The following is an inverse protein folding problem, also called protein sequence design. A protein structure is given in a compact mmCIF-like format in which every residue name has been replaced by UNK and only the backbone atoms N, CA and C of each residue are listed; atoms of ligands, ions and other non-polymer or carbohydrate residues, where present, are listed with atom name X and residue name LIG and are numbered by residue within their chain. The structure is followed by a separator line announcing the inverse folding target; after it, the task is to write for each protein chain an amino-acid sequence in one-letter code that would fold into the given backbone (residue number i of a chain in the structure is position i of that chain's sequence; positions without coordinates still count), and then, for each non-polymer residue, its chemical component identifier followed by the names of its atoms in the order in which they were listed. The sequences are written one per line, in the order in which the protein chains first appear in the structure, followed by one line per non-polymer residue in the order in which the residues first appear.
data_IF_205151077254
#
_entry.id   IF_205151077254
#
_cell.length_a   1.000
_cell.length_b   1.000
_cell.length_c   1.000
_cell.angle_alpha   90.00
_cell.angle_beta   90.00
_cell.angle_gamma   90.00
#
_symmetry.space_group_name_H-M   'P 1'
#
loop_
_entity.id
_entity.type
_entity.pdbx_description
1 polymer ?
#
# COMPACT_ATOMS: atom_id res chain seq x y z
N UNK A 1 22.30 -18.94 -17.33
CA UNK A 1 21.34 -17.93 -17.54
C UNK A 1 20.30 -18.44 -18.05
N UNK A 2 20.00 -19.49 -18.33
CA UNK A 2 18.36 -19.67 -19.36
C UNK A 2 17.94 -20.60 -18.47
N UNK A 3 18.02 -21.40 -17.79
CA UNK A 3 17.50 -22.28 -16.72
C UNK A 3 16.63 -21.40 -15.89
N UNK A 4 17.47 -20.01 -14.94
CA UNK A 4 16.33 -19.33 -14.12
C UNK A 4 15.00 -18.73 -14.69
N UNK A 5 15.37 -18.07 -15.96
CA UNK A 5 14.33 -17.62 -16.60
C UNK A 5 13.29 -18.25 -17.42
N UNK A 6 13.78 -19.69 -17.99
CA UNK A 6 13.07 -20.68 -17.86
C UNK A 6 12.12 -20.99 -16.53
N UNK A 7 12.69 -21.38 -15.71
CA UNK A 7 11.97 -21.83 -14.37
C UNK A 7 10.75 -20.18 -13.70
N UNK A 8 11.11 -19.23 -14.00
CA UNK A 8 10.57 -18.15 -14.16
C UNK A 8 9.19 -17.88 -14.42
N UNK A 9 9.79 -18.30 -16.29
CA UNK A 9 8.31 -18.21 -17.27
C UNK A 9 7.34 -19.35 -16.62
N UNK A 10 8.46 -20.52 -16.44
CA UNK A 10 6.64 -21.50 -15.93
C UNK A 10 6.04 -21.30 -14.56
N UNK A 11 6.85 -20.86 -13.76
CA UNK A 11 6.05 -19.93 -12.39
C UNK A 11 5.09 -19.34 -12.71
N UNK A 12 5.16 -17.94 -13.60
CA UNK A 12 4.65 -17.06 -13.98
C UNK A 12 3.45 -17.80 -15.13
N UNK A 13 3.74 -18.97 -15.57
CA UNK A 13 2.91 -20.08 -16.19
C UNK A 13 1.61 -20.02 -15.51
N UNK A 14 2.39 -21.11 -14.33
CA UNK A 14 1.17 -21.67 -13.12
C UNK A 14 0.20 -20.75 -12.74
N UNK A 15 1.10 -19.36 -12.07
CA UNK A 15 0.45 -18.55 -11.97
C UNK A 15 -0.76 -17.54 -12.45
N UNK A 16 -0.26 -17.54 -13.42
CA UNK A 16 -1.40 -17.60 -14.76
C UNK A 16 -2.61 -18.21 -14.82
N UNK A 17 -1.93 -19.48 -15.39
CA UNK A 17 -3.22 -20.69 -15.30
C UNK A 17 -4.00 -21.03 -13.95
N UNK A 18 -3.22 -20.82 -12.83
CA UNK A 18 -4.26 -20.78 -11.87
C UNK A 18 -5.04 -19.79 -11.40
N UNK A 19 -4.49 -18.73 -11.75
CA UNK A 19 -5.69 -17.54 -11.68
C UNK A 19 -6.53 -17.38 -12.82
N UNK A 20 -6.50 -17.76 -13.74
CA UNK A 20 -7.36 -17.83 -14.91
C UNK A 20 -8.39 -18.78 -14.24
N UNK A 21 -7.90 -20.58 -14.26
CA UNK A 21 -8.57 -21.46 -13.77
C UNK A 21 -9.59 -20.61 -12.64
N UNK A 22 -9.20 -20.58 -11.53
CA UNK A 22 -10.01 -20.48 -10.08
C UNK A 22 -10.65 -19.06 -9.83
N UNK A 23 -10.19 -18.22 -11.01
CA UNK A 23 -10.42 -16.78 -11.01
C UNK A 23 -12.08 -16.82 -11.39
N UNK A 24 -12.84 -17.51 -11.98
CA UNK A 24 -13.77 -17.69 -12.71
C UNK A 24 -14.72 -18.58 -12.17
N UNK A 25 -14.16 -19.22 -10.43
CA UNK A 25 -14.73 -19.96 -9.85
C UNK A 25 -15.98 -19.05 -9.32
N UNK A 26 -17.38 -19.42 -8.65
CA UNK A 26 -18.31 -18.53 -8.13
C UNK A 26 -18.05 -18.61 -6.62
N UNK A 27 -17.86 -17.37 -6.25
CA UNK A 27 -16.61 -17.30 -4.94
C UNK A 27 -17.68 -17.44 -3.83
N UNK A 28 -18.70 -18.01 -3.71
CA UNK A 28 -20.25 -18.33 -2.77
C UNK A 28 -19.26 -19.34 -1.86
N UNK A 29 -18.50 -19.09 -1.23
CA UNK A 29 -17.76 -19.29 0.31
C UNK A 29 -16.82 -20.55 0.02
N UNK A 30 -17.27 -21.66 -0.83
CA UNK A 30 -16.73 -22.92 -0.95
C UNK A 30 -15.51 -22.38 -2.48
N UNK A 31 -15.82 -21.39 -3.62
CA UNK A 31 -14.85 -20.80 -4.59
C UNK A 31 -13.67 -20.44 -3.44
N UNK A 32 -13.37 -19.24 -2.33
CA UNK A 32 -12.59 -18.49 -1.18
C UNK A 32 -11.88 -19.88 -1.19
N UNK A 33 -12.59 -20.31 -0.21
CA UNK A 33 -11.76 -21.68 0.67
C UNK A 33 -10.69 -22.58 -0.63
N UNK A 34 -11.68 -22.86 -1.65
CA UNK A 34 -10.30 -23.60 -2.35
C UNK A 34 -9.46 -22.71 -3.12
N UNK A 35 -9.79 -21.53 -3.52
CA UNK A 35 -8.61 -20.54 -3.91
C UNK A 35 -7.17 -20.41 -2.77
N UNK A 36 -8.24 -19.54 -1.98
CA UNK A 36 -6.81 -19.92 -0.82
C UNK A 36 -6.29 -21.09 -0.01
N UNK A 37 -6.64 -22.41 -0.48
CA UNK A 37 -5.94 -23.92 -0.45
C UNK A 37 -4.69 -23.92 -1.23
N UNK A 38 -5.20 -23.77 -2.53
CA UNK A 38 -4.66 -23.84 -3.58
C UNK A 38 -3.11 -22.46 -3.95
N UNK A 39 -3.29 -21.68 -3.01
CA UNK A 39 -2.24 -20.70 -3.11
C UNK A 39 -1.37 -20.90 -2.05
N UNK A 40 -1.98 -21.70 -1.32
CA UNK A 40 -0.88 -21.71 0.24
C UNK A 40 0.73 -22.25 -0.40
N UNK A 41 0.68 -23.16 -1.89
CA UNK A 41 2.12 -23.53 -2.64
C UNK A 41 2.58 -22.34 -3.00
N UNK A 42 1.88 -21.00 -2.73
CA UNK A 42 2.96 -20.21 -4.15
C UNK A 42 2.94 -19.18 -3.23
N UNK A 43 2.72 -18.50 -2.94
CA UNK A 43 2.92 -17.62 -1.99
C UNK A 43 3.97 -17.31 -0.82
N UNK A 44 4.95 -16.43 -0.77
CA UNK A 44 5.96 -16.09 0.33
C UNK A 44 5.16 -16.70 1.92
N UNK A 45 3.98 -16.45 2.33
CA UNK A 45 3.09 -16.82 3.39
C UNK A 45 1.77 -16.23 3.07
N UNK A 46 0.70 -17.18 3.72
CA UNK A 46 -0.58 -17.16 3.32
C UNK A 46 -1.36 -17.55 4.73
N UNK A 47 -1.72 -16.23 5.60
CA UNK A 47 -2.30 -16.71 6.84
C UNK A 47 -3.44 -17.60 6.60
N UNK A 48 -4.11 -17.88 8.30
CA UNK A 48 -5.79 -18.66 8.12
C UNK A 48 -6.42 -17.68 7.96
N UNK A 49 -7.63 -18.29 7.77
CA UNK A 49 -9.29 -17.23 7.22
C UNK A 49 -8.47 -15.81 6.16
N UNK A 50 -7.48 -16.18 5.18
CA UNK A 50 -7.66 -14.88 4.38
C UNK A 50 -9.19 -15.25 3.25
N UNK A 51 -9.34 -14.10 3.12
CA UNK A 51 -10.75 -14.31 2.43
C UNK A 51 -10.42 -13.32 1.13
N UNK A 52 -10.64 -13.90 -0.48
CA UNK A 52 -10.14 -13.68 -1.73
C UNK A 52 -11.13 -13.71 -2.62
N UNK A 53 -11.75 -12.22 -3.13
CA UNK A 53 -12.58 -12.34 -3.91
C UNK A 53 -12.51 -12.69 -5.56
N UNK A 54 -13.66 -12.90 -6.11
CA UNK A 54 -12.99 -12.81 -7.68
C UNK A 54 -12.24 -12.15 -8.30
N UNK A 55 -11.71 -12.29 -9.61
CA UNK A 55 -10.61 -11.66 -10.23
C UNK A 55 -9.86 -10.32 -9.50
N UNK A 56 -9.38 -11.04 -8.28
CA UNK A 56 -8.09 -10.55 -7.59
C UNK A 56 -7.23 -11.21 -8.66
N UNK A 57 -6.07 -10.14 -8.49
CA UNK A 57 -4.57 -10.95 -9.68
C UNK A 57 -3.47 -10.54 -8.40
N UNK A 58 -2.78 -11.48 -8.49
CA UNK A 58 -1.12 -11.68 -7.59
C UNK A 58 -0.40 -11.89 -9.33
N UNK A 59 0.73 -11.08 -9.05
CA UNK A 59 1.53 -11.08 -9.89
C UNK A 59 3.21 -11.67 -9.29
N UNK A 60 3.81 -12.43 -8.85
CA UNK A 60 5.17 -13.01 -8.55
C UNK A 60 4.79 -13.49 -7.31
N UNK A 61 3.90 -14.07 -6.83
CA UNK A 61 3.63 -13.98 -5.27
C UNK A 61 4.38 -14.99 -4.17
N UNK A 62 5.68 -15.72 -4.66
CA UNK A 62 6.88 -16.01 -4.24
C UNK A 62 7.49 -14.72 -3.23
N UNK A 63 6.84 -13.41 -3.52
CA UNK A 63 7.49 -11.79 -3.10
C UNK A 63 6.44 -10.96 -1.98
N UNK A 64 5.15 -12.15 -2.12
CA UNK A 64 3.68 -11.34 -1.50
C UNK A 64 4.03 -12.28 0.09
N UNK A 65 3.25 -12.07 0.94
CA UNK A 65 3.24 -12.49 2.20
C UNK A 65 1.81 -11.83 2.69
N UNK A 66 0.61 -12.52 2.96
CA UNK A 66 -0.96 -12.23 3.62
C UNK A 66 -0.94 -12.77 5.10
N UNK A 67 -1.32 -11.79 6.13
CA UNK A 67 -1.66 -12.63 7.61
C UNK A 67 -2.63 -12.96 7.29
N UNK A 68 -3.28 -13.63 8.70
CA UNK A 68 -4.63 -13.92 9.06
C UNK A 68 -5.71 -12.91 8.85
N UNK A 69 -6.31 -13.34 8.97
CA UNK A 69 -8.30 -12.74 8.44
C UNK A 69 -7.71 -11.69 7.48
N UNK A 70 -7.26 -11.33 6.84
CA UNK A 70 -6.47 -10.84 5.10
C UNK A 70 -7.72 -10.65 4.90
N UNK A 71 -8.66 -9.47 3.94
CA UNK A 71 -9.51 -9.72 3.14
C UNK A 71 -9.70 -8.78 1.71
N UNK A 72 -9.62 -9.62 0.79
CA UNK A 72 -8.71 -8.90 -0.68
C UNK A 72 -10.03 -8.98 -1.87
N UNK A 73 -10.40 -7.80 -1.71
CA UNK A 73 -12.23 -7.84 -2.61
C UNK A 73 -11.95 -7.74 -4.31
N UNK A 74 -12.82 -8.09 -5.00
CA UNK A 74 -12.69 -8.06 -6.43
C UNK A 74 -11.68 -7.10 -7.28
N UNK A 75 -10.84 -7.43 -7.96
CA UNK A 75 -10.90 -6.52 -9.00
C UNK A 75 -9.30 -5.76 -8.61
N UNK A 76 -9.03 -6.43 -6.76
CA UNK A 76 -7.55 -5.66 -6.69
C UNK A 76 -6.37 -6.44 -7.19
N UNK A 77 -5.67 -5.24 -7.41
CA UNK A 77 -4.17 -6.38 -8.26
C UNK A 77 -2.97 -6.08 -7.07
N UNK A 78 -2.38 -6.81 -7.52
CA UNK A 78 -1.19 -6.92 -6.34
C UNK A 78 0.13 -7.38 -7.02
N UNK A 79 0.68 -6.67 -6.90
CA UNK A 79 2.00 -7.17 -8.03
C UNK A 79 3.72 -6.41 -7.54
N UNK A 80 4.18 -7.64 -7.59
CA UNK A 80 5.65 -7.63 -6.79
C UNK A 80 6.51 -7.71 -8.30
N UNK A 81 6.19 -7.27 -9.40
CA UNK A 81 7.33 -7.62 -10.67
C UNK A 81 8.10 -6.91 -10.56
N UNK A 82 9.28 -7.39 -11.26
CA UNK A 82 10.47 -6.50 -11.73
C UNK A 82 12.07 -6.76 -11.04
N UNK A 83 11.59 -7.49 -9.89
CA UNK A 83 13.00 -8.21 -9.20
C UNK A 83 12.51 -8.80 -7.88
N UNK A 84 13.21 -9.76 -7.85
CA UNK A 84 13.58 -11.25 -6.76
C UNK A 84 13.38 -10.26 -5.41
N UNK A 85 13.70 -9.31 -5.56
CA UNK A 85 14.06 -8.78 -4.25
C UNK A 85 12.82 -7.98 -3.14
N UNK A 86 11.87 -7.86 -4.28
CA UNK A 86 10.16 -7.15 -4.20
C UNK A 86 10.11 -8.02 -3.10
N UNK A 87 9.06 -6.80 -2.19
CA UNK A 87 8.20 -7.40 -0.46
C UNK A 87 7.48 -6.76 -0.68
N UNK A 88 5.86 -7.63 -0.39
CA UNK A 88 4.70 -7.19 -0.48
C UNK A 88 4.36 -7.76 0.97
N UNK A 89 4.04 -7.12 2.00
CA UNK A 89 3.69 -7.90 3.35
C UNK A 89 2.35 -6.76 3.37
N UNK A 90 1.25 -7.99 3.78
CA UNK A 90 -0.55 -7.22 3.71
C UNK A 90 -0.47 -7.98 5.57
N UNK A 91 -0.57 -7.33 6.65
CA UNK A 91 -0.96 -7.60 7.87
C UNK A 91 -1.99 -8.56 8.23
N UNK A 92 -1.98 -9.24 9.32
CA UNK A 92 -3.65 -9.26 10.12
C UNK A 92 -4.65 -8.61 9.81
N UNK A 93 -5.68 -9.48 9.65
CA UNK A 93 -6.64 -8.35 9.78
C UNK A 93 -6.97 -7.16 8.71
N UNK A 94 -5.90 -7.11 7.58
CA UNK A 94 -5.68 -6.20 6.62
C UNK A 94 -7.04 -6.34 5.60
N UNK A 95 -7.71 -4.94 5.41
CA UNK A 95 -8.71 -5.10 4.38
C UNK A 95 -8.51 -4.17 2.98
N UNK A 96 -8.59 -4.48 1.88
CA UNK A 96 -8.44 -4.52 0.38
C UNK A 96 -9.45 -3.85 -0.03
N UNK A 97 -10.19 -3.26 -0.31
CA UNK A 97 -11.59 -3.12 -1.37
C UNK A 97 -11.20 -3.18 -2.68
N UNK A 98 -12.32 -3.13 -3.17
CA UNK A 98 -12.55 -3.32 -4.51
C UNK A 98 -11.14 -2.21 -5.94
N UNK A 99 -10.86 -3.23 -6.90
CA UNK A 99 -9.95 -2.40 -7.63
C UNK A 99 -8.70 -1.74 -6.99
N UNK A 100 -8.57 -1.95 -5.84
CA UNK A 100 -7.09 -1.58 -5.30
C UNK A 100 -6.30 -2.37 -5.93
N UNK A 101 -4.92 -0.80 -6.20
CA UNK A 101 -4.15 -1.22 -7.58
C UNK A 101 -2.68 -1.44 -6.38
N UNK A 102 -1.64 -2.02 -6.41
CA UNK A 102 -0.67 -2.20 -5.02
C UNK A 102 0.54 -2.08 -6.23
N UNK A 103 1.64 -2.51 -6.84
CA UNK A 103 2.94 -2.05 -6.90
C UNK A 103 4.00 -2.29 -6.52
N UNK A 104 4.99 -3.18 -6.32
CA UNK A 104 6.49 -2.75 -5.93
C UNK A 104 6.89 -3.11 -7.22
N UNK A 105 7.79 -2.37 -7.63
CA UNK A 105 8.04 -2.33 -8.43
C UNK A 105 9.85 -2.14 -8.94
N UNK A 106 10.97 -1.91 -8.14
CA UNK A 106 11.82 -2.54 -8.30
C UNK A 106 12.74 -2.07 -7.08
N UNK A 107 13.30 -3.67 -6.26
CA UNK A 107 13.47 -3.51 -5.16
C UNK A 107 13.32 -2.97 -3.89
N UNK A 108 11.57 -3.14 -3.76
CA UNK A 108 10.58 -2.23 -3.05
C UNK A 108 9.63 -3.38 -2.22
N UNK A 109 10.36 -2.90 -1.17
CA UNK A 109 9.36 -3.44 0.20
C UNK A 109 7.85 -2.28 -0.01
N UNK A 110 6.90 -2.75 0.28
CA UNK A 110 5.72 -2.19 0.42
C UNK A 110 5.04 -3.11 2.01
N UNK A 111 4.86 -2.58 2.89
CA UNK A 111 4.14 -2.96 4.61
C UNK A 111 2.84 -2.07 4.24
N UNK A 112 1.70 -3.15 4.89
CA UNK A 112 0.92 -2.80 5.34
C UNK A 112 0.13 -3.50 6.34
N UNK A 113 0.37 -2.63 7.57
CA UNK A 113 0.23 -3.17 8.73
C UNK A 113 -1.39 -3.18 9.43
N UNK A 114 -1.24 -4.57 10.76
CA UNK A 114 -2.48 -5.17 11.22
C UNK A 114 -3.58 -4.12 10.69
N UNK A 115 -4.70 -4.82 11.20
CA UNK A 115 -5.87 -4.13 10.95
C UNK A 115 -6.54 -2.39 10.21
N UNK A 116 -5.09 -2.34 9.21
CA UNK A 116 -5.67 -0.82 8.32
C UNK A 116 -6.50 -1.60 7.14
N UNK A 117 -7.54 -0.69 6.92
CA UNK A 117 -8.44 -0.69 5.55
C UNK A 117 -8.09 0.19 4.58
N UNK A 118 -7.89 -0.54 3.17
CA UNK A 118 -7.60 0.21 2.15
C UNK A 118 -8.56 0.43 1.56
N UNK A 119 -9.25 1.60 1.25
CA UNK A 119 -10.49 1.80 0.46
C UNK A 119 -11.05 1.91 -1.06
N UNK A 120 -11.96 1.40 -1.67
CA UNK A 120 -11.86 1.33 -2.91
C UNK A 120 -10.98 2.05 -4.19
N UNK A 121 -10.16 1.29 -5.36
CA UNK A 121 -9.50 2.39 -5.83
C UNK A 121 -8.26 3.25 -5.72
N UNK A 122 -7.74 2.64 -4.85
CA UNK A 122 -6.59 3.12 -3.66
C UNK A 122 -5.38 2.72 -4.83
N UNK A 123 -4.30 3.40 -4.96
CA UNK A 123 -3.28 3.41 -6.10
C UNK A 123 -2.00 3.83 -5.29
N UNK A 124 -1.49 2.36 -4.36
CA UNK A 124 0.41 2.28 -4.10
C UNK A 124 0.99 1.86 -4.66
N UNK A 125 2.11 2.93 -5.49
CA UNK A 125 3.00 2.41 -6.59
C UNK A 125 4.11 3.48 -6.05
N UNK A 126 5.48 2.50 -6.80
CA UNK A 126 6.33 3.27 -6.61
C UNK A 126 7.84 2.11 -6.52
N UNK A 127 9.08 2.82 -7.16
CA UNK A 127 10.12 2.33 -6.83
C UNK A 127 11.00 2.21 -5.24
N UNK A 128 10.20 3.20 -4.67
CA UNK A 128 10.41 3.63 -3.25
C UNK A 128 9.70 2.88 -2.07
N UNK A 129 10.24 2.86 -0.71
CA UNK A 129 9.55 1.80 -0.05
C UNK A 129 8.08 2.28 0.59
N UNK A 130 7.70 1.54 0.85
CA UNK A 130 5.91 2.52 1.64
C UNK A 130 5.74 1.45 2.78
N UNK A 131 5.48 2.26 3.91
CA UNK A 131 5.08 1.37 4.78
C UNK A 131 3.69 2.01 5.62
N UNK A 132 2.18 1.63 5.86
CA UNK A 132 1.21 1.75 6.29
C UNK A 132 1.14 1.13 7.69
N UNK A 133 1.00 1.49 8.80
CA UNK A 133 0.66 1.29 9.73
C UNK A 133 -0.23 0.46 10.60
N UNK A 134 -0.46 0.22 11.65
CA UNK A 134 -1.26 0.07 12.10
C UNK A 134 -2.96 0.67 11.87
N UNK A 135 -4.18 -0.27 11.90
CA UNK A 135 -5.27 0.18 12.44
C UNK A 135 -5.43 1.80 11.29
N UNK A 136 -4.71 1.83 10.30
CA UNK A 136 -5.17 3.39 9.42
C UNK A 136 -6.17 3.32 8.63
N UNK A 137 -6.99 4.22 8.53
CA UNK A 137 -7.91 4.23 7.62
C UNK A 137 -7.61 4.87 6.25
N UNK A 138 -7.39 4.56 4.83
CA UNK A 138 -7.55 4.72 3.24
C UNK A 138 -8.59 4.87 3.10
N UNK A 139 -9.14 5.98 2.49
CA UNK A 139 -10.39 6.29 1.82
C UNK A 139 -10.10 5.77 0.46
N UNK A 140 -11.71 5.47 -0.17
CA UNK A 140 -11.34 5.67 -1.84
C UNK A 140 -10.66 6.65 -2.49
N UNK A 141 -9.95 5.95 -3.64
CA UNK A 141 -9.20 7.22 -4.77
C UNK A 141 -7.87 7.77 -4.23
N UNK A 142 -7.39 7.08 -3.25
CA UNK A 142 -6.19 8.03 -2.78
C UNK A 142 -5.00 7.27 -3.55
N UNK A 143 -3.82 8.14 -3.51
CA UNK A 143 -2.63 8.05 -4.43
C UNK A 143 -2.01 8.09 -3.40
N UNK A 144 -0.86 6.76 -3.43
CA UNK A 144 0.60 7.08 -2.61
C UNK A 144 1.57 6.81 -3.84
N UNK A 145 2.47 7.65 -3.71
CA UNK A 145 3.58 7.70 -4.76
C UNK A 145 4.78 7.72 -4.48
N UNK A 146 5.63 6.45 -4.40
CA UNK A 146 7.08 6.58 -3.83
C UNK A 146 8.41 6.65 -4.49
N UNK A 147 7.88 7.86 -5.51
CA UNK A 147 8.83 8.45 -6.65
C UNK A 147 8.15 9.72 -7.51
N UNK A 148 9.23 10.42 -7.70
CA UNK A 148 9.21 11.43 -8.41
C UNK A 148 10.15 11.24 -9.99
N UNK A 149 9.47 11.66 -11.03
CA UNK A 149 10.77 12.08 -12.16
C UNK A 149 11.53 13.41 -12.12
N UNK A 150 12.47 13.13 -11.77
CA UNK A 150 13.55 13.98 -11.96
C UNK A 150 13.56 15.05 -13.25
N UNK A 151 13.12 17.00 -12.55
CA UNK A 151 13.32 17.37 -13.87
C UNK A 151 13.92 18.71 -13.88
N UNK A 152 15.38 18.51 -13.02
CA UNK A 152 15.52 19.83 -12.91
C UNK A 152 16.76 20.43 -13.85
N UNK A 153 16.99 19.33 -15.42
CA UNK A 153 17.90 19.99 -16.34
C UNK A 153 16.15 20.35 -17.22
N UNK A 154 16.19 21.38 -18.12
CA UNK A 154 15.72 21.70 -18.99
C UNK A 154 15.49 21.68 -20.54
N UNK A 155 17.10 20.65 -20.67
CA UNK A 155 17.47 20.30 -22.15
C UNK A 155 17.03 19.12 -21.85
N UNK A 156 17.17 18.22 -21.13
CA UNK A 156 17.35 16.90 -21.01
C UNK A 156 15.76 16.40 -21.25
N UNK A 157 14.99 15.70 -21.84
CA UNK A 157 13.66 14.97 -21.56
C UNK A 157 13.29 14.59 -20.10
N UNK A 158 12.52 14.56 -19.48
CA UNK A 158 12.43 14.31 -18.06
C UNK A 158 12.75 13.04 -17.65
N UNK A 159 11.88 11.82 -19.07
CA UNK A 159 12.01 10.45 -18.85
C UNK A 159 14.03 9.79 -18.88
N UNK A 160 15.27 10.46 -19.02
CA UNK A 160 16.09 10.45 -19.17
C UNK A 160 16.93 11.28 -17.75
N UNK A 161 16.04 11.92 -16.94
CA UNK A 161 16.86 12.31 -15.72
C UNK A 161 16.46 11.49 -14.70
N UNK A 162 16.29 10.37 -14.59
CA UNK A 162 15.72 9.18 -13.72
C UNK A 162 14.95 9.72 -12.78
N UNK A 163 14.83 8.98 -11.52
CA UNK A 163 13.92 9.37 -10.66
C UNK A 163 14.44 9.61 -9.28
N UNK A 164 13.52 10.31 -7.80
CA UNK A 164 13.91 9.88 -6.86
C UNK A 164 12.88 8.80 -6.38
N UNK A 165 13.82 8.39 -5.21
CA UNK A 165 12.67 6.96 -4.66
C UNK A 165 12.50 6.96 -3.08
N UNK A 166 12.54 7.94 -2.53
CA UNK A 166 12.73 8.31 -1.13
C UNK A 166 11.68 7.41 -0.13
N UNK A 167 10.63 7.01 -0.81
CA UNK A 167 9.59 6.46 -0.07
C UNK A 167 8.60 7.08 0.58
N UNK A 168 7.87 6.33 1.75
CA UNK A 168 6.21 6.89 1.87
C UNK A 168 6.06 6.39 3.40
N UNK A 169 6.24 6.81 4.34
CA UNK A 169 5.45 6.40 6.15
C UNK A 169 4.47 7.09 6.14
N UNK A 170 3.04 6.56 6.10
CA UNK A 170 2.26 6.47 6.93
C UNK A 170 2.04 5.98 8.50
N UNK A 171 2.41 6.27 9.57
CA UNK A 171 2.28 5.99 11.27
C UNK A 171 1.19 5.08 11.57
N UNK A 172 0.89 4.85 12.70
CA UNK A 172 -0.67 4.22 12.68
C UNK A 172 -1.35 4.84 13.10
N UNK A 173 -3.00 5.24 13.30
CA UNK A 173 -3.98 5.21 13.61
C UNK A 173 -4.19 6.82 12.52
N UNK A 174 -3.81 6.42 11.85
CA UNK A 174 -4.09 7.55 10.41
C UNK A 174 -4.97 7.34 9.48
N UNK A 175 -6.06 8.72 9.55
CA UNK A 175 -6.79 8.69 8.22
C UNK A 175 -6.79 9.21 7.37
N UNK A 176 -6.95 8.91 5.91
CA UNK A 176 -6.29 9.85 4.60
C UNK A 176 -8.01 9.74 4.17
N UNK A 177 -8.81 11.01 4.03
CA UNK A 177 -9.95 11.20 3.33
C UNK A 177 -10.23 11.19 2.09
N UNK A 178 -10.75 10.73 1.51
CA UNK A 178 -11.39 10.47 -0.15
C UNK A 178 -10.50 11.54 -0.57
N UNK A 179 -9.87 10.80 -1.89
CA UNK A 179 -8.90 11.55 -2.85
C UNK A 179 -7.72 12.07 -2.64
N UNK A 180 -7.01 11.63 -1.35
CA UNK A 180 -5.91 11.95 -1.01
C UNK A 180 -4.64 11.50 -1.82
N UNK A 181 -3.62 12.52 -1.84
CA UNK A 181 -2.43 11.90 -2.81
C UNK A 181 -1.55 12.20 -1.73
N UNK A 182 -0.85 11.41 -1.14
CA UNK A 182 0.80 11.33 -0.82
C UNK A 182 1.81 11.19 -1.58
N UNK A 183 2.90 12.25 -1.62
CA UNK A 183 4.05 12.10 -2.83
C UNK A 183 5.11 11.73 -2.10
N UNK A 184 6.13 11.26 -2.86
CA UNK A 184 7.44 10.38 -2.57
C UNK A 184 8.21 11.70 -1.36
N UNK A 185 8.73 10.89 -0.66
CA UNK A 185 9.72 10.94 0.71
C UNK A 185 8.71 11.76 1.79
N UNK A 186 7.68 11.57 2.29
CA UNK A 186 6.31 11.57 3.27
C UNK A 186 6.48 10.75 3.99
N UNK A 187 6.63 11.39 5.47
CA UNK A 187 6.20 10.40 6.81
C UNK A 187 4.65 11.58 7.17
N UNK A 188 3.40 11.01 7.23
CA UNK A 188 2.80 11.06 8.13
C UNK A 188 2.42 10.53 9.65
N UNK A 189 2.59 11.38 10.35
CA UNK A 189 2.78 11.20 11.71
C UNK A 189 1.48 10.39 12.34
N UNK A 190 1.74 9.82 13.13
CA UNK A 190 0.64 8.61 14.11
C UNK A 190 -0.37 9.28 14.47
N UNK A 191 -1.69 8.98 14.04
CA UNK A 191 -2.84 10.06 14.40
C UNK A 191 -3.21 10.86 13.63
N UNK A 192 -2.87 11.02 12.81
CA UNK A 192 -2.54 12.39 11.97
C UNK A 192 -4.06 11.97 10.86
N UNK A 193 -5.08 13.29 10.77
CA UNK A 193 -5.87 13.39 9.92
C UNK A 193 -5.74 14.00 8.60
N UNK A 194 -5.84 13.57 7.31
CA UNK A 194 -5.81 14.09 5.92
C UNK A 194 -7.15 14.53 5.38
N UNK A 195 -7.62 15.46 5.52
CA UNK A 195 -8.73 15.87 5.04
C UNK A 195 -8.98 15.77 3.47
N UNK A 196 -10.02 15.56 2.80
CA UNK A 196 -10.70 14.44 1.72
C UNK A 196 -9.87 15.71 0.46
N UNK A 197 -9.66 15.02 -0.52
CA UNK A 197 -8.78 16.04 -2.02
C UNK A 197 -7.45 16.54 -1.58
N UNK A 198 -6.52 16.19 -0.63
CA UNK A 198 -5.54 17.29 0.11
C UNK A 198 -4.32 16.63 -0.85
N UNK A 199 -3.31 17.43 -1.21
CA UNK A 199 -2.10 16.87 -1.45
C UNK A 199 -1.14 17.00 -0.62
N UNK A 200 -0.62 15.99 -0.11
CA UNK A 200 0.45 15.96 0.93
C UNK A 200 2.10 15.90 0.26
N UNK A 201 2.66 17.33 0.42
CA UNK A 201 3.92 17.84 -0.20
C UNK A 201 5.03 17.76 0.57
N UNK A 202 4.89 17.76 2.70
CA UNK A 202 5.37 17.63 3.53
C UNK A 202 5.42 16.70 4.70
N UNK A 203 6.09 16.66 5.02
CA UNK A 203 6.05 15.76 6.30
C UNK A 203 4.74 16.15 7.61
N UNK A 204 4.01 15.32 7.81
CA UNK A 204 2.68 15.97 8.72
C UNK A 204 2.91 15.53 10.02
N UNK A 205 3.32 16.41 11.04
CA UNK A 205 3.79 15.65 12.77
C UNK A 205 2.42 15.14 13.00
N UNK A 206 3.04 13.93 13.95
CA UNK A 206 1.50 13.38 14.67
C UNK A 206 0.57 14.14 15.25
N UNK A 207 -0.70 13.48 15.28
CA UNK A 207 -2.07 13.44 15.42
C UNK A 207 -2.29 15.26 15.16
N UNK A 208 -1.71 15.24 14.25
CA UNK A 208 -2.56 16.90 13.12
C UNK A 208 -3.40 16.76 12.43
N UNK A 209 -4.01 16.75 11.97
CA UNK A 209 -5.01 18.03 10.78
C UNK A 209 -4.74 18.21 9.89
N UNK A 210 -4.39 17.90 9.01
CA UNK A 210 -3.61 18.78 7.65
C UNK A 210 -5.12 18.69 6.57
N UNK A 211 -5.27 19.64 5.71
CA UNK A 211 -5.88 20.00 4.55
C UNK A 211 -5.28 20.74 3.31
N UNK A 212 -5.77 20.51 2.16
CA UNK A 212 -5.36 21.69 1.15
C UNK A 212 -4.43 20.94 -0.09
N UNK A 213 -4.31 21.65 -0.95
CA UNK A 213 -3.13 21.43 -2.02
C UNK A 213 -2.47 22.74 -2.13
N UNK A 214 -1.27 22.72 -1.42
CA UNK A 214 -0.88 21.80 -0.70
C UNK A 214 -1.01 21.47 0.46
N UNK A 215 -1.53 20.20 1.34
CA UNK A 215 -1.47 19.90 2.35
C UNK A 215 -0.96 21.08 3.69
N UNK A 216 -1.83 21.61 5.00
CA UNK A 216 -1.49 22.56 5.48
C UNK A 216 -1.86 21.99 7.24
N UNK A 217 -1.03 22.04 7.69
CA UNK A 217 -1.58 21.75 9.47
C UNK A 217 -2.76 22.86 9.96
N UNK A 218 -3.67 23.23 9.84
CA UNK A 218 -4.74 23.38 10.12
C UNK A 218 -4.93 23.39 11.79
N UNK A 219 -5.24 22.58 12.93
CA UNK A 219 -5.43 22.13 14.39
C UNK A 219 -4.61 20.98 14.36
N UNK A 220 -3.93 20.86 15.78
CA UNK A 220 -3.58 19.52 16.48
C UNK A 220 -4.67 18.63 17.02
N UNK A 221 -5.04 17.24 16.98
CA UNK A 221 -6.25 16.35 17.44
C UNK A 221 -6.40 16.47 19.25
N UNK A 222 -4.78 16.46 19.09
CA UNK A 222 -4.76 16.86 21.20
C UNK A 222 -4.75 18.25 21.21
N UNK A 223 -5.32 18.33 22.71
CA UNK A 223 -5.81 19.34 23.38
C UNK A 223 -4.66 19.59 24.01
N UNK A 224 -3.91 20.66 24.91
CA UNK A 224 -3.11 21.09 25.60
C UNK A 224 -3.11 20.62 26.74
N UNK A 225 -4.36 20.25 27.32
CA UNK A 225 -4.36 19.33 28.23
C UNK A 225 -4.21 18.08 28.28
N UNK A 226 -4.12 17.55 27.07
CA UNK A 226 -3.57 15.53 26.97
C UNK A 226 -2.54 15.62 26.73
N UNK A 227 -1.65 16.91 26.17
CA UNK A 227 -0.17 16.80 25.75
C UNK A 227 0.84 16.87 27.04
N UNK A 228 -0.25 17.17 28.33
CA UNK A 228 0.69 17.56 29.62
C UNK A 228 0.64 16.37 30.16
N UNK A 229 -0.38 15.06 29.58
CA UNK A 229 -0.40 13.76 30.56
C UNK A 229 0.62 12.56 29.83
N UNK A 230 0.99 13.04 28.61
CA UNK A 230 1.78 12.32 27.83
C UNK A 230 3.04 12.72 27.29
N UNK A 231 4.33 11.89 27.75
CA UNK A 231 5.75 12.87 28.32
C UNK A 231 5.99 12.84 26.42
N UNK A 232 5.37 11.77 25.56
CA UNK A 232 6.11 11.83 23.90
C UNK A 232 5.50 12.66 23.07
N UNK A 233 4.84 13.47 23.74
CA UNK A 233 3.78 14.36 22.43
C UNK A 233 4.68 15.96 22.49
N UNK A 234 4.89 16.45 21.98
CA UNK A 234 5.66 17.26 21.58
C UNK A 234 4.76 18.41 20.68
N UNK A 235 3.89 19.54 21.41
CA UNK A 235 3.29 20.24 20.50
C UNK A 235 4.11 21.09 19.99
N UNK A 236 4.05 21.10 18.87
CA UNK A 236 5.10 22.42 17.84
C UNK A 236 3.90 23.40 17.81
N UNK A 237 3.30 24.54 17.98
CA UNK A 237 2.97 25.52 17.11
C UNK A 237 3.88 26.32 16.27
N UNK A 238 3.10 26.53 14.92
CA UNK A 238 3.64 27.33 14.31
C UNK A 238 2.60 28.57 14.05
N UNK A 239 3.17 29.43 14.84
CA UNK A 239 2.03 31.03 14.63
C UNK A 239 2.25 31.63 13.44
#
# INVERSE_FOLDING_TARGET
MNSRKAASKWKRLQETVLTLLLGNIPTKVIGSNLRTFFYRGIFAGLGKGVYLQDSVEFINTPCIEIGNRAQILRGANINAIGNPKNKISIGDGVQIQQGVDIRALNDTHLEIQEDTFIGPYVCIAGPGNIKIGKGCLIAAHCGLFANNHNFVDPVQYIARQGITRKGIVIEDDCWLGHGVTVTDGITIGRGSVIGAGSVVTKDIPPYSIAVGTPAKVVKSRISVSEACRDSDIQVTFNS
#
